data_IF_986689124893
#
_entry.id   IF_986689124893
#
_cell.length_a   1.000
_cell.length_b   1.000
_cell.length_c   1.000
_cell.angle_alpha   90.00
_cell.angle_beta   90.00
_cell.angle_gamma   90.00
#
_symmetry.space_group_name_H-M   'P 1'
#
loop_
_entity.id
_entity.type
_entity.pdbx_description
1 polymer ?
#
# COMPACT_ATOMS: atom_id res chain seq x y z
N UNK A 1 13.93 0.91 12.18
CA UNK A 1 13.55 0.45 10.57
C UNK A 1 13.43 -1.14 10.79
N UNK A 2 12.52 -1.79 9.98
CA UNK A 2 12.83 -3.37 9.24
C UNK A 2 12.78 -3.38 8.15
N UNK A 3 13.45 -3.97 7.27
CA UNK A 3 13.47 -3.94 5.76
C UNK A 3 13.50 -5.42 5.54
N UNK A 4 12.03 -5.46 4.35
CA UNK A 4 11.96 -6.78 4.17
C UNK A 4 12.32 -6.41 2.30
N UNK A 5 13.37 -7.48 1.92
CA UNK A 5 13.53 -7.37 0.16
C UNK A 5 12.58 -8.49 -0.13
N UNK A 6 11.94 -8.30 -1.53
CA UNK A 6 11.31 -9.52 -2.27
C UNK A 6 12.01 -9.54 -3.48
N UNK A 7 11.48 -10.44 -4.61
CA UNK A 7 12.19 -10.25 -5.65
C UNK A 7 12.03 -9.41 -6.69
N UNK A 8 12.27 -9.08 -7.68
CA UNK A 8 11.84 -7.57 -8.88
C UNK A 8 12.45 -6.50 -8.30
N UNK A 9 13.31 -6.42 -7.60
CA UNK A 9 13.80 -4.96 -6.42
C UNK A 9 12.99 -3.88 -5.46
N UNK A 10 12.08 -4.78 -5.00
CA UNK A 10 11.25 -4.24 -4.25
C UNK A 10 11.26 -4.21 -2.55
N UNK A 11 11.67 -3.54 -1.85
CA UNK A 11 11.56 -3.60 -0.56
C UNK A 11 10.78 -2.26 0.05
N UNK A 12 10.33 -3.66 1.07
CA UNK A 12 9.52 -2.98 2.01
C UNK A 12 10.15 -2.64 3.47
N UNK A 13 10.17 -1.30 3.72
CA UNK A 13 10.23 -0.59 4.83
C UNK A 13 9.44 -0.53 5.75
N UNK A 14 9.24 -1.02 7.14
CA UNK A 14 8.47 -0.77 8.41
C UNK A 14 8.82 -0.28 9.60
N UNK A 15 8.11 0.63 10.58
CA UNK A 15 8.46 0.56 11.97
C UNK A 15 7.10 0.30 12.41
N UNK A 16 7.06 0.00 13.88
CA UNK A 16 5.91 0.53 14.82
C UNK A 16 6.40 1.76 15.00
N UNK A 17 5.29 2.55 15.42
CA UNK A 17 5.16 4.25 15.65
C UNK A 17 4.08 4.35 15.75
N UNK A 18 4.09 5.58 16.96
CA UNK A 18 2.63 5.87 17.81
C UNK A 18 2.46 6.57 16.88
N UNK A 19 0.51 6.40 16.64
CA UNK A 19 -0.36 7.47 15.80
C UNK A 19 0.06 9.12 15.54
N UNK A 20 0.63 9.39 16.55
CA UNK A 20 0.55 11.20 16.64
C UNK A 20 2.18 11.35 16.60
N UNK A 21 2.70 10.22 15.93
CA UNK A 21 4.09 10.89 15.02
C UNK A 21 4.03 11.25 13.38
N UNK A 22 4.18 12.00 13.22
CA UNK A 22 4.51 12.92 11.63
C UNK A 22 5.79 12.47 11.19
N UNK A 23 6.08 12.29 10.11
CA UNK A 23 7.44 12.25 9.34
C UNK A 23 7.46 10.91 9.14
N UNK A 24 6.97 9.97 9.57
CA UNK A 24 7.39 8.32 9.70
C UNK A 24 7.93 7.91 8.74
N UNK A 25 7.14 7.94 7.73
CA UNK A 25 7.61 7.57 6.19
C UNK A 25 9.26 8.04 5.74
N UNK A 26 9.19 9.50 5.71
CA UNK A 26 10.56 10.20 5.28
C UNK A 26 11.35 9.67 6.17
N UNK A 27 11.33 9.33 7.61
CA UNK A 27 12.11 8.54 8.73
C UNK A 27 12.47 7.35 7.66
N UNK A 28 12.03 6.09 7.35
CA UNK A 28 12.10 5.63 6.99
C UNK A 28 12.74 5.18 5.57
N UNK A 29 12.10 6.36 4.01
CA UNK A 29 13.09 6.55 3.32
C UNK A 29 14.39 7.55 3.33
N UNK A 30 14.55 8.12 4.34
CA UNK A 30 15.66 8.26 4.85
C UNK A 30 16.99 7.44 4.97
N UNK A 31 16.26 6.45 5.72
CA UNK A 31 17.26 5.33 6.58
C UNK A 31 17.45 4.63 5.41
N UNK A 32 16.97 3.83 4.35
CA UNK A 32 16.42 3.42 3.37
C UNK A 32 17.89 3.70 2.28
N UNK A 33 17.78 5.19 1.84
CA UNK A 33 18.71 5.51 0.81
C UNK A 33 19.91 6.42 1.26
N UNK A 34 20.24 6.16 2.66
CA UNK A 34 21.48 7.18 3.64
C UNK A 34 21.17 8.25 3.10
N UNK A 35 20.22 8.90 2.95
CA UNK A 35 20.29 10.52 2.70
C UNK A 35 19.08 10.81 2.72
N UNK A 36 18.88 12.39 3.17
CA UNK A 36 17.43 13.62 3.16
C UNK A 36 16.58 13.08 1.64
N UNK A 37 15.22 12.40 1.68
CA UNK A 37 14.71 12.53 0.75
C UNK A 37 13.27 13.89 1.16
N UNK A 38 13.03 13.83 -0.57
CA UNK A 38 11.77 14.99 -0.46
C UNK A 38 10.99 14.22 -0.51
N UNK A 39 9.93 13.90 0.22
CA UNK A 39 8.38 13.25 -0.07
C UNK A 39 7.44 14.63 -0.83
N UNK A 40 6.95 14.55 -2.17
CA UNK A 40 5.64 15.34 -2.31
C UNK A 40 4.43 14.50 -2.72
N UNK A 41 3.42 14.94 -2.77
CA UNK A 41 1.77 14.31 -3.46
C UNK A 41 1.67 14.70 -4.41
N UNK A 42 1.47 13.74 -5.59
CA UNK A 42 1.21 13.68 -6.62
C UNK A 42 -0.13 14.05 -6.80
N UNK A 43 -0.60 14.15 -8.14
CA UNK A 43 -1.91 14.84 -8.59
C UNK A 43 -2.80 13.87 -7.76
N UNK A 44 -2.89 12.65 -7.64
CA UNK A 44 -4.49 11.79 -6.60
C UNK A 44 -3.83 11.55 -4.90
N UNK A 45 -3.00 12.53 -4.70
CA UNK A 45 -2.52 12.83 -3.20
C UNK A 45 -1.60 11.52 -2.66
N UNK A 46 -1.02 10.21 -3.92
CA UNK A 46 0.20 9.65 -4.00
C UNK A 46 1.33 10.45 -3.47
N UNK A 47 1.87 9.84 -2.92
CA UNK A 47 3.47 10.44 -2.19
C UNK A 47 4.11 9.37 -3.36
N UNK A 48 5.37 10.69 -3.95
CA UNK A 48 6.51 10.07 -4.64
C UNK A 48 7.64 11.00 -4.03
N UNK A 49 9.10 10.10 -4.83
CA UNK A 49 10.35 10.72 -4.09
C UNK A 49 10.77 12.01 -4.71
N UNK A 50 10.63 13.27 -4.82
CA UNK A 50 11.12 13.88 -5.90
C UNK A 50 12.72 14.01 -6.38
N UNK A 51 12.80 14.10 -7.45
CA UNK A 51 14.38 14.22 -7.69
C UNK A 51 14.68 12.36 -8.07
N UNK A 52 13.92 11.75 -7.90
CA UNK A 52 14.15 9.95 -7.48
C UNK A 52 13.04 8.96 -8.78
N UNK A 53 14.25 7.75 -9.36
CA UNK A 53 13.77 7.15 -10.14
C UNK A 53 13.06 6.10 -9.35
N UNK A 54 12.73 6.18 -7.97
CA UNK A 54 11.92 5.02 -7.34
C UNK A 54 10.50 6.29 -6.88
N UNK A 55 9.97 4.67 -7.27
CA UNK A 55 8.55 4.58 -6.70
C UNK A 55 8.35 4.31 -5.37
N UNK A 56 7.68 5.21 -4.45
CA UNK A 56 7.30 4.62 -3.38
C UNK A 56 5.23 4.70 -3.11
N UNK A 57 5.10 4.01 -2.10
CA UNK A 57 3.91 3.52 -1.69
C UNK A 57 4.09 3.40 -0.17
N UNK A 58 2.86 3.85 0.63
CA UNK A 58 3.10 4.02 1.99
C UNK A 58 1.20 3.58 2.23
N UNK A 59 1.26 2.75 3.54
CA UNK A 59 0.37 2.54 4.30
C UNK A 59 0.47 2.77 5.83
N UNK A 60 -0.26 2.63 6.34
CA UNK A 60 -0.41 2.47 8.06
C UNK A 60 -1.77 2.00 9.05
N UNK A 61 -1.29 1.24 9.92
CA UNK A 61 -2.91 1.24 10.59
C UNK A 61 -2.30 0.74 11.87
N UNK A 62 -2.80 1.57 12.91
CA UNK A 62 -2.57 1.52 14.36
C UNK A 62 -0.96 2.21 13.96
N UNK A 63 -0.32 1.31 15.08
CA UNK A 63 1.24 1.73 15.36
C UNK A 63 2.23 0.75 14.05
N UNK A 64 1.50 0.63 12.97
CA UNK A 64 2.34 0.27 12.08
C UNK A 64 2.39 1.18 10.57
N UNK A 65 3.56 1.57 10.32
CA UNK A 65 3.56 1.80 9.35
C UNK A 65 4.76 1.32 8.19
N UNK A 66 4.26 1.05 7.21
CA UNK A 66 4.80 0.60 5.96
C UNK A 66 5.40 1.54 4.61
N UNK A 67 6.31 1.55 3.88
CA UNK A 67 6.84 2.02 2.97
C UNK A 67 7.19 1.05 1.87
N UNK A 68 6.69 0.92 0.79
CA UNK A 68 6.95 -0.32 -0.25
C UNK A 68 7.52 0.97 -1.26
N UNK A 69 8.79 0.57 -1.67
CA UNK A 69 10.15 0.87 -2.45
C UNK A 69 10.24 -0.08 -3.44
N UNK A 70 10.23 0.77 -4.70
CA UNK A 70 10.77 -0.27 -6.25
C UNK A 70 11.29 0.85 -7.52
N UNK A 71 11.66 0.31 -8.54
CA UNK A 71 11.94 0.52 -9.22
C UNK A 71 10.91 1.07 -10.52
N UNK A 72 9.77 0.10 -10.03
CA UNK A 72 8.69 -0.06 -10.81
C UNK A 72 7.23 0.52 -9.82
N UNK A 73 6.06 0.93 -10.69
CA UNK A 73 4.77 1.50 -10.04
C UNK A 73 4.49 -0.09 -8.91
N UNK A 74 4.33 0.71 -7.54
CA UNK A 74 4.28 -0.05 -6.62
C UNK A 74 2.99 0.36 -5.80
N UNK A 75 2.08 -0.71 -4.86
CA UNK A 75 0.93 -0.33 -4.41
C UNK A 75 1.60 -1.30 -2.98
N UNK A 76 1.13 -0.16 -1.88
CA UNK A 76 1.22 -1.42 -0.51
C UNK A 76 -0.15 -1.02 0.30
N UNK A 77 -0.25 -1.89 0.88
CA UNK A 77 -1.82 -1.45 2.09
C UNK A 77 -1.30 -2.56 3.19
N UNK A 78 -1.86 -2.11 4.43
CA UNK A 78 -1.73 -2.61 5.72
C UNK A 78 -2.80 -2.19 6.63
N UNK A 79 -3.90 -3.59 6.92
CA UNK A 79 -4.64 -3.41 8.08
C UNK A 79 -4.99 -4.24 9.47
N UNK A 80 -4.85 -3.43 10.21
CA UNK A 80 -5.22 -3.91 11.45
C UNK A 80 -6.40 -5.09 11.13
N UNK A 81 -6.19 -6.01 11.39
CA UNK A 81 -7.46 -7.47 11.45
C UNK A 81 -8.61 -6.94 13.08
N UNK A 82 -9.45 -6.83 12.30
CA UNK A 82 -10.49 -6.43 13.47
C UNK A 82 -12.02 -7.31 13.30
N UNK A 83 -13.22 -7.31 14.03
CA UNK A 83 -14.19 -7.87 13.43
C UNK A 83 -14.88 -6.80 12.60
N UNK A 84 -15.51 -6.78 11.07
CA UNK A 84 -15.96 -5.85 10.27
C UNK A 84 -17.44 -6.45 10.22
N UNK A 85 -18.47 -5.58 10.34
CA UNK A 85 -19.84 -6.29 9.93
C UNK A 85 -19.68 -6.72 8.43
N UNK A 86 -20.90 -7.72 8.20
CA UNK A 86 -21.10 -8.03 6.85
C UNK A 86 -21.24 -7.10 5.78
N UNK A 87 -22.50 -6.06 6.29
CA UNK A 87 -22.59 -5.05 5.31
C UNK A 87 -21.62 -4.38 5.00
N UNK A 88 -20.45 -4.53 5.17
CA UNK A 88 -19.22 -3.26 5.05
C UNK A 88 -18.68 -3.79 3.87
N UNK A 89 -18.57 -5.46 3.80
CA UNK A 89 -17.85 -6.17 2.82
C UNK A 89 -18.98 -6.17 1.57
N UNK A 90 -20.71 -6.16 1.53
CA UNK A 90 -21.56 -5.99 1.14
C UNK A 90 -21.89 -4.70 0.12
N UNK A 91 -21.32 -3.55 1.09
CA UNK A 91 -21.39 -2.20 0.43
C UNK A 91 -19.91 -2.12 -0.49
N UNK A 92 -18.95 -2.55 0.11
CA UNK A 92 -17.62 -2.75 -0.88
C UNK A 92 -17.73 -3.04 -2.05
N UNK A 93 -18.46 -4.14 -1.66
CA UNK A 93 -18.46 -5.31 -3.10
C UNK A 93 -19.81 -4.51 -4.38
N UNK A 94 -20.43 -4.23 -3.84
CA UNK A 94 -21.38 -2.82 -4.50
C UNK A 94 -20.30 -2.27 -6.01
N UNK A 95 -19.51 -1.66 -5.06
CA UNK A 95 -18.99 -1.06 -5.58
C UNK A 95 -17.66 -1.20 -6.41
N UNK A 96 -16.68 -2.56 -5.84
CA UNK A 96 -15.69 -3.15 -6.31
C UNK A 96 -15.77 -3.64 -6.70
N UNK A 97 -16.90 -4.64 -6.29
CA UNK A 97 -16.62 -6.01 -6.61
C UNK A 97 -16.39 -6.50 -8.43
N UNK A 98 -16.53 -5.33 -9.14
CA UNK A 98 -16.19 -5.60 -10.90
C UNK A 98 -14.99 -5.82 -10.99
N UNK A 99 -13.95 -5.44 -10.09
CA UNK A 99 -12.45 -5.57 -10.03
C UNK A 99 -11.95 -6.44 -9.38
N UNK A 100 -11.72 -6.71 -8.02
CA UNK A 100 -12.46 -7.61 -7.09
C UNK A 100 -13.41 -8.00 -5.99
N UNK A 101 -13.50 -9.04 -5.71
CA UNK A 101 -14.55 -9.19 -4.70
C UNK A 101 -13.89 -8.96 -3.49
N UNK A 102 -14.10 -8.34 -2.28
CA UNK A 102 -13.82 -8.91 -0.95
C UNK A 102 -14.97 -9.36 -0.19
N UNK A 103 -14.14 -10.07 0.61
CA UNK A 103 -14.98 -10.86 1.42
C UNK A 103 -14.31 -11.17 2.86
N UNK A 104 -13.24 -10.80 3.03
CA UNK A 104 -12.59 -10.23 4.19
C UNK A 104 -10.96 -8.96 4.10
N UNK A 105 -10.72 -9.01 5.03
CA UNK A 105 -9.70 -7.83 5.36
C UNK A 105 -8.12 -8.54 4.37
N UNK A 106 -7.88 -9.23 3.94
CA UNK A 106 -6.93 -10.06 2.95
C UNK A 106 -7.35 -9.30 1.40
N UNK A 107 -8.26 -9.25 1.16
CA UNK A 107 -9.14 -8.90 -0.08
C UNK A 107 -8.69 -7.00 -0.02
N UNK A 108 -9.12 -6.57 1.08
CA UNK A 108 -9.30 -5.39 1.11
C UNK A 108 -8.18 -4.73 1.21
N UNK A 109 -6.80 -5.35 1.87
CA UNK A 109 -5.42 -4.94 1.36
C UNK A 109 -5.14 -4.85 0.14
N UNK A 110 -5.59 -5.99 -0.67
CA UNK A 110 -5.43 -6.09 -2.02
C UNK A 110 -5.35 -5.33 -3.07
N UNK A 111 -6.96 -4.89 -2.57
CA UNK A 111 -8.31 -4.04 -3.66
C UNK A 111 -7.30 -2.38 -3.53
N UNK A 112 -7.19 -1.63 -2.15
CA UNK A 112 -5.98 -1.14 -1.84
C UNK A 112 -4.91 -0.95 -2.00
N UNK A 113 -4.04 -1.71 -2.35
CA UNK A 113 -2.74 -2.04 -3.03
C UNK A 113 -2.83 -1.44 -4.52
N UNK A 114 -3.68 -2.26 -5.07
CA UNK A 114 -4.11 -2.02 -6.08
C UNK A 114 -4.43 -0.33 -6.66
N UNK A 115 -5.16 0.04 -6.06
CA UNK A 115 -5.80 1.56 -6.14
C UNK A 115 -4.35 1.95 -6.22
N UNK A 116 -3.78 1.89 -5.00
CA UNK A 116 -2.56 2.59 -4.85
C UNK A 116 -1.24 2.68 -6.11
N UNK A 117 -0.98 1.24 -6.21
CA UNK A 117 -0.43 0.82 -7.31
C UNK A 117 -0.36 2.05 -8.49
N UNK A 118 -1.87 1.75 -8.66
CA UNK A 118 -2.20 2.27 -10.15
C UNK A 118 -2.33 3.81 -9.83
N UNK A 119 -1.73 4.75 -8.71
CA UNK A 119 -2.27 6.04 -7.85
C UNK A 119 -3.37 6.80 -8.32
N UNK A 120 -4.22 5.71 -8.39
CA UNK A 120 -5.96 6.18 -8.27
C UNK A 120 -6.31 6.84 -6.76
N UNK A 121 -7.30 7.47 -6.33
CA UNK A 121 -8.33 7.61 -5.06
C UNK A 121 -9.23 6.32 -5.89
N UNK A 122 -9.88 5.49 -4.53
CA UNK A 122 -11.00 4.93 -4.86
C UNK A 122 -12.05 5.46 -5.21
N UNK A 123 -12.06 6.85 -5.51
CA UNK A 123 -13.48 7.21 -5.99
C UNK A 123 -13.30 7.36 -7.90
N UNK A 124 -11.76 7.53 -8.28
CA UNK A 124 -11.39 7.01 -9.84
C UNK A 124 -11.44 5.48 -10.03
N UNK A 125 -10.55 4.66 -8.97
CA UNK A 125 -10.80 2.87 -8.83
C UNK A 125 -12.38 3.01 -9.71
N UNK A 126 -13.21 2.70 -8.58
CA UNK A 126 -14.63 2.29 -8.88
C UNK A 126 -15.81 2.46 -10.02
N UNK A 127 -14.61 3.53 -11.00
CA UNK A 127 -15.28 4.05 -12.51
C UNK A 127 -14.61 3.61 -13.59
N UNK A 128 -13.43 2.65 -13.08
CA UNK A 128 -12.26 2.53 -14.07
C UNK A 128 -12.54 1.17 -14.67
N UNK A 129 -12.11 0.34 -15.70
CA UNK A 129 -11.93 -0.76 -16.31
C UNK A 129 -10.67 -0.75 -15.84
N UNK A 130 -10.09 -2.20 -14.74
CA UNK A 130 -8.88 -1.91 -14.28
C UNK A 130 -8.71 -3.83 -14.43
N UNK A 131 -7.46 -3.88 -15.69
CA UNK A 131 -7.52 -5.25 -16.07
C UNK A 131 -5.99 -5.76 -14.91
N UNK A 132 -7.06 -6.63 -14.12
CA UNK A 132 -6.41 -7.25 -12.47
C UNK A 132 -5.33 -8.18 -13.18
N UNK A 133 -5.33 -9.18 -14.20
CA UNK A 133 -4.31 -9.94 -15.27
C UNK A 133 -3.12 -9.22 -15.30
N UNK A 134 -2.82 -8.26 -14.91
CA UNK A 134 -1.41 -7.71 -15.20
C UNK A 134 -0.33 -7.21 -14.35
N UNK A 135 -0.88 -7.43 -13.31
CA UNK A 135 -0.54 -7.47 -12.07
C UNK A 135 -0.31 -8.90 -11.15
N UNK A 136 0.69 -8.64 -10.30
CA UNK A 136 0.87 -9.43 -9.03
C UNK A 136 0.77 -8.88 -8.12
N UNK A 137 0.10 -10.00 -7.15
CA UNK A 137 -0.09 -9.36 -5.57
C UNK A 137 0.88 -10.20 -4.51
N UNK A 138 1.41 -9.79 -3.54
CA UNK A 138 2.34 -10.67 -2.50
C UNK A 138 1.20 -10.54 -1.31
N UNK A 139 1.05 -11.28 -0.40
CA UNK A 139 0.68 -11.33 0.80
C UNK A 139 2.06 -11.13 1.42
N UNK A 140 2.28 -10.31 2.47
CA UNK A 140 2.99 -10.02 3.49
C UNK A 140 3.00 -10.69 4.83
N UNK A 141 3.22 -11.59 5.11
CA UNK A 141 3.27 -11.77 7.46
C UNK A 141 4.52 -10.31 8.29
N UNK A 142 3.99 -9.45 8.00
CA UNK A 142 4.97 -8.39 9.24
C UNK A 142 4.42 -9.33 10.73
N UNK A 143 3.32 -9.28 10.62
CA UNK A 143 2.69 -9.21 11.84
C UNK A 143 1.32 -10.22 12.10
N UNK A 144 1.18 -10.92 12.82
CA UNK A 144 -0.17 -11.83 12.76
C UNK A 144 -1.69 -11.01 12.77
N UNK A 145 -1.35 -9.56 13.61
CA UNK A 145 -2.31 -9.21 13.60
C UNK A 145 -3.22 -8.02 12.64
N UNK A 146 -2.15 -7.89 11.80
CA UNK A 146 -2.37 -7.50 9.81
C UNK A 146 -2.22 -8.54 8.98
N UNK A 147 -3.42 -7.70 8.15
CA UNK A 147 -3.56 -8.32 7.11
C UNK A 147 -2.65 -7.09 6.33
N UNK A 148 -1.40 -7.67 4.83
CA UNK A 148 -0.51 -6.76 4.62
C UNK A 148 -0.35 -7.32 2.77
N UNK A 149 -0.41 -6.24 2.03
CA UNK A 149 -0.27 -6.87 0.73
C UNK A 149 0.36 -5.77 -0.25
N UNK A 150 1.34 -6.51 -1.31
CA UNK A 150 2.15 -5.47 -2.22
C UNK A 150 1.41 -5.91 -3.53
N UNK A 151 1.11 -4.69 -4.14
CA UNK A 151 0.70 -5.11 -5.38
C UNK A 151 2.33 -4.28 -6.55
N UNK A 152 2.22 -5.31 -7.59
CA UNK A 152 3.10 -4.55 -8.65
C UNK A 152 2.42 -4.88 -10.22
N UNK A 153 2.82 -4.41 -11.38
CA UNK A 153 3.32 -5.00 -12.49
C UNK A 153 3.56 -6.66 -12.32
N UNK A 154 3.34 -7.35 -13.90
CA UNK A 154 4.17 -8.33 -13.96
C UNK A 154 5.34 -7.86 -14.63
#
# INVERSE_FOLDING_TARGET
MKVISLPNDIHLLYTYADETKNGVAEDLANSFFGKKTIIEKGKNGEPFIKDSEYYISISHSRHLVICAVSRKPIGVDIEWKREIGEKCYSFINRLYGHIMPVYHVNDWVKLEALVKMLQLKLINAYQSEIDIGSVYFEEINIDDEYACAVCHKK
#
